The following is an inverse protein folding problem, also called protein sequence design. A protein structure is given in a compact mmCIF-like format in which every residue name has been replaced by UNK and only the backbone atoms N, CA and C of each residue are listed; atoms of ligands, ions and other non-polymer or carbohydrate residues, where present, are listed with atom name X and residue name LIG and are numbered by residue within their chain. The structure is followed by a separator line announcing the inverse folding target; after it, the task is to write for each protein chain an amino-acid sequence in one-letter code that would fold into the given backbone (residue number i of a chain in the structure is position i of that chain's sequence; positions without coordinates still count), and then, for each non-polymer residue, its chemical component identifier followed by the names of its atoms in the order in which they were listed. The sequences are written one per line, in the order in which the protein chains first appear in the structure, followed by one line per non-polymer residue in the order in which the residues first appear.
data_IF_277501655055
#
_entry.id   IF_277501655055
#
_cell.length_a   1.000
_cell.length_b   1.000
_cell.length_c   1.000
_cell.angle_alpha   90.00
_cell.angle_beta   90.00
_cell.angle_gamma   90.00
#
_symmetry.space_group_name_H-M   'P 1'
#
loop_
_entity.id
_entity.type
_entity.pdbx_description
1 polymer ?
#
# COMPACT_ATOMS: atom_id res chain seq x y z
N UNK A 1 37.43 22.21 -13.65
CA UNK A 1 37.37 20.85 -12.72
C UNK A 1 35.90 20.61 -12.60
N UNK A 2 34.94 20.30 -13.91
CA UNK A 2 33.84 19.82 -13.67
C UNK A 2 33.48 18.68 -12.41
N UNK A 3 32.94 19.18 -11.26
CA UNK A 3 32.55 18.41 -10.28
C UNK A 3 32.45 16.81 -10.89
N UNK A 4 32.56 15.66 -10.40
CA UNK A 4 31.39 14.35 -10.87
C UNK A 4 30.55 14.11 -10.15
N UNK A 5 29.98 13.65 -11.39
CA UNK A 5 28.29 13.82 -10.94
C UNK A 5 28.12 12.30 -9.45
N UNK A 6 26.83 12.71 -9.08
CA UNK A 6 26.83 12.29 -7.48
C UNK A 6 25.22 11.64 -7.32
N UNK A 7 24.72 10.67 -6.80
CA UNK A 7 23.58 10.10 -6.81
C UNK A 7 23.47 10.67 -5.28
N UNK A 8 22.30 11.65 -5.05
CA UNK A 8 21.54 12.38 -4.04
C UNK A 8 20.07 12.05 -3.54
N UNK A 9 19.76 11.77 -2.15
CA UNK A 9 18.08 11.89 -1.87
C UNK A 9 17.83 13.20 -1.84
N UNK A 10 17.19 13.33 -3.08
CA UNK A 10 16.08 14.31 -3.16
C UNK A 10 15.09 14.53 -2.58
N UNK A 11 14.68 15.56 -2.05
CA UNK A 11 13.45 15.34 -0.92
C UNK A 11 13.05 17.35 -1.07
N UNK A 12 12.02 17.66 -1.05
CA UNK A 12 11.16 18.54 -1.13
C UNK A 12 10.08 18.58 0.27
N UNK A 13 9.82 19.41 1.03
CA UNK A 13 8.37 19.58 1.55
C UNK A 13 7.24 19.30 1.94
N UNK A 14 7.10 19.73 0.29
CA UNK A 14 5.72 19.56 -0.58
C UNK A 14 5.62 17.89 -0.85
N UNK A 15 6.86 17.04 -1.22
CA UNK A 15 6.31 16.20 -1.65
C UNK A 15 6.70 15.18 -0.99
N UNK A 16 7.41 15.36 0.69
CA UNK A 16 7.39 14.89 1.87
C UNK A 16 5.63 14.86 2.48
N UNK A 17 5.52 16.19 2.60
CA UNK A 17 3.74 15.79 2.87
C UNK A 17 2.64 14.81 1.64
N UNK A 18 3.07 15.28 0.61
CA UNK A 18 2.12 14.25 -0.83
C UNK A 18 2.42 12.79 -0.23
N UNK A 19 3.48 12.56 -0.34
CA UNK A 19 4.33 11.12 0.16
C UNK A 19 3.44 10.66 1.16
N UNK A 20 3.34 11.65 2.50
CA UNK A 20 3.12 10.90 3.59
C UNK A 20 1.38 10.54 3.06
N UNK A 21 0.49 11.64 2.49
CA UNK A 21 -0.43 11.47 2.66
C UNK A 21 -0.78 10.42 1.70
N UNK A 22 0.02 10.16 0.47
CA UNK A 22 -0.29 8.73 -0.28
C UNK A 22 -0.35 7.54 0.62
N UNK A 23 1.22 7.57 1.50
CA UNK A 23 1.48 6.04 2.12
C UNK A 23 0.08 6.19 3.36
N UNK A 24 -0.34 6.96 3.85
CA UNK A 24 -1.82 7.12 4.66
C UNK A 24 -2.41 6.52 4.16
N UNK A 25 -2.85 7.03 2.80
CA UNK A 25 -4.32 6.21 1.75
C UNK A 25 -4.31 4.77 2.10
N UNK A 26 -2.74 4.26 1.60
CA UNK A 26 -2.36 3.06 1.20
C UNK A 26 -2.72 2.18 2.76
N UNK A 27 -2.46 3.06 3.74
CA UNK A 27 -2.78 2.25 4.63
C UNK A 27 -4.22 1.51 5.01
N UNK A 28 -5.18 3.11 5.08
CA UNK A 28 -6.47 3.12 4.38
C UNK A 28 -7.18 2.06 3.81
N UNK A 29 -6.51 1.78 2.63
CA UNK A 29 -7.39 0.94 1.43
C UNK A 29 -6.75 -0.56 2.21
N UNK A 30 -5.39 -1.02 2.85
CA UNK A 30 -5.07 -1.81 3.62
C UNK A 30 -6.38 -2.32 4.82
N UNK A 31 -6.17 -1.14 5.63
CA UNK A 31 -7.25 -1.56 6.76
C UNK A 31 -8.58 -1.73 6.54
N UNK A 32 -9.29 -0.99 5.59
CA UNK A 32 -10.69 -1.42 4.69
C UNK A 32 -10.85 -2.61 4.37
N UNK A 33 -9.70 -2.89 3.39
CA UNK A 33 -9.96 -4.18 2.85
C UNK A 33 -10.06 -5.39 3.70
N UNK A 34 -8.77 -5.30 4.80
CA UNK A 34 -8.90 -6.48 6.21
C UNK A 34 -9.81 -6.71 7.17
N UNK A 35 -10.36 -5.08 7.24
CA UNK A 35 -11.93 -4.97 8.08
C UNK A 35 -13.18 -6.15 7.44
N UNK A 36 -13.05 -5.53 5.98
CA UNK A 36 -14.03 -6.07 5.20
C UNK A 36 -13.93 -7.68 5.24
N UNK A 37 -12.82 -8.00 5.26
CA UNK A 37 -12.60 -9.66 5.45
C UNK A 37 -13.12 -10.14 6.71
N UNK A 38 -12.24 -9.43 7.54
CA UNK A 38 -13.08 -9.45 9.20
C UNK A 38 -14.53 -9.68 9.59
N UNK A 39 -14.91 -8.65 8.86
CA UNK A 39 -16.73 -8.60 8.71
C UNK A 39 -16.82 -9.69 8.72
N UNK A 40 -16.67 -10.07 7.51
CA UNK A 40 -17.38 -11.71 6.82
C UNK A 40 -17.25 -12.68 7.31
N UNK A 41 -15.61 -13.25 8.02
CA UNK A 41 -15.31 -13.68 8.10
C UNK A 41 -16.34 -14.30 10.16
N UNK A 42 -16.04 -13.27 10.40
CA UNK A 42 -16.90 -13.17 11.92
C UNK A 42 -18.09 -12.99 11.68
N UNK A 43 -18.57 -12.67 10.56
CA UNK A 43 -20.02 -12.58 10.53
C UNK A 43 -20.73 -14.19 10.36
N UNK A 44 -20.04 -14.59 9.03
CA UNK A 44 -20.44 -16.25 9.31
C UNK A 44 -19.74 -17.24 10.08
N UNK A 45 -18.69 -17.04 10.43
CA UNK A 45 -18.13 -18.15 11.85
C UNK A 45 -18.99 -17.82 13.15
N UNK A 46 -19.62 -16.69 13.06
CA UNK A 46 -20.66 -16.49 14.22
C UNK A 46 -21.67 -16.80 14.61
N UNK A 47 -22.53 -16.56 13.07
CA UNK A 47 -23.84 -17.14 12.83
C UNK A 47 -23.62 -18.63 12.54
N UNK A 48 -22.54 -19.57 12.47
CA UNK A 48 -22.47 -20.84 12.14
C UNK A 48 -22.16 -21.64 13.06
N UNK A 49 -21.20 -21.32 13.89
CA UNK A 49 -20.11 -22.05 14.93
C UNK A 49 -20.46 -21.25 16.40
N UNK A 50 -20.71 -19.95 16.48
CA UNK A 50 -21.23 -19.59 17.98
C UNK A 50 -22.89 -18.42 17.88
N UNK A 51 -23.49 -19.35 17.10
CA UNK A 51 -24.88 -18.83 16.84
C UNK A 51 -25.40 -18.23 18.24
N UNK A 52 -25.51 -18.95 19.63
CA UNK A 52 -25.98 -18.20 20.97
C UNK A 52 -24.90 -17.14 21.81
N UNK A 53 -24.08 -17.01 20.94
CA UNK A 53 -23.36 -16.05 21.21
C UNK A 53 -23.63 -14.53 20.13
N UNK A 54 -23.47 -15.11 19.07
CA UNK A 54 -24.37 -14.37 18.21
C UNK A 54 -25.33 -13.39 17.86
N UNK A 55 -26.55 -14.03 18.50
CA UNK A 55 -27.56 -13.73 18.91
C UNK A 55 -27.76 -13.19 20.18
N UNK A 56 -27.18 -13.46 20.86
CA UNK A 56 -26.97 -12.93 22.73
C UNK A 56 -26.19 -11.42 22.19
N UNK A 57 -24.99 -10.75 21.44
CA UNK A 57 -24.22 -9.67 21.41
C UNK A 57 -25.12 -9.09 20.00
N UNK A 58 -26.09 -9.40 19.85
CA UNK A 58 -26.99 -8.73 18.59
C UNK A 58 -26.34 -8.04 17.30
N UNK A 59 -25.29 -8.87 16.63
CA UNK A 59 -23.65 -8.65 16.32
C UNK A 59 -24.45 -8.54 14.12
N UNK A 60 -25.94 -8.67 14.08
CA UNK A 60 -26.67 -8.47 12.64
C UNK A 60 -26.97 -7.29 12.19
N UNK A 61 -26.93 -6.36 13.35
CA UNK A 61 -27.42 -4.66 13.08
C UNK A 61 -25.70 -4.14 12.62
N UNK A 62 -25.34 -4.54 13.17
CA UNK A 62 -23.65 -3.88 12.91
C UNK A 62 -23.00 -4.66 12.26
N UNK A 63 -22.95 -6.07 11.85
CA UNK A 63 -21.99 -6.15 10.63
C UNK A 63 -22.73 -5.34 9.08
N UNK A 64 -24.33 -5.71 9.04
CA UNK A 64 -25.02 -4.88 7.79
C UNK A 64 -24.55 -3.09 7.63
N UNK A 65 -24.93 -2.89 8.82
CA UNK A 65 -24.57 -1.26 8.79
C UNK A 65 -22.77 -1.06 8.61
N UNK A 66 -21.59 -1.67 9.04
CA UNK A 66 -20.36 -2.03 8.89
C UNK A 66 -20.09 -1.93 7.54
N UNK A 67 -21.46 -2.73 6.68
CA UNK A 67 -20.87 -3.30 5.15
C UNK A 67 -21.46 -1.55 4.05
N UNK A 68 -22.32 -0.94 4.73
CA UNK A 68 -22.86 0.19 4.09
C UNK A 68 -21.20 1.19 4.18
N UNK A 69 -20.89 1.41 5.57
CA UNK A 69 -19.51 1.78 5.69
C UNK A 69 -18.53 1.20 4.87
N UNK A 70 -18.32 0.23 4.88
CA UNK A 70 -17.08 -0.31 4.34
C UNK A 70 -17.31 0.53 2.24
N UNK A 71 -18.67 0.18 2.11
CA UNK A 71 -19.09 0.84 0.69
C UNK A 71 -18.40 2.12 0.74
N UNK A 72 -19.41 3.11 1.37
CA UNK A 72 -19.01 4.76 1.45
C UNK A 72 -17.27 4.63 1.37
N UNK A 73 -16.07 4.31 1.99
CA UNK A 73 -15.25 4.74 2.17
C UNK A 73 -14.39 3.97 1.29
N UNK A 74 -14.70 2.93 0.32
CA UNK A 74 -14.55 2.19 -0.52
C UNK A 74 -14.49 3.20 -1.83
N UNK A 75 -15.85 3.85 -2.14
CA UNK A 75 -15.94 5.11 -2.52
C UNK A 75 -14.97 6.23 -3.00
N UNK A 76 -14.87 6.37 -1.48
CA UNK A 76 -14.09 7.85 -0.68
C UNK A 76 -12.57 7.41 -1.43
N UNK A 77 -12.10 6.58 -0.93
CA UNK A 77 -10.90 5.91 -1.19
C UNK A 77 -10.36 5.49 -2.72
N UNK A 78 -10.96 5.33 -4.00
CA UNK A 78 -11.25 5.20 -4.87
C UNK A 78 -11.18 6.08 -5.71
N UNK A 79 -11.27 7.68 -5.08
CA UNK A 79 -11.18 9.26 -5.64
C UNK A 79 -10.22 9.34 -5.09
N UNK A 80 -9.70 9.82 -3.50
CA UNK A 80 -8.87 10.13 -3.41
C UNK A 80 -7.34 9.68 -3.41
N UNK A 81 -7.18 8.03 -3.54
CA UNK A 81 -5.69 7.49 -3.72
C UNK A 81 -4.82 8.05 -4.98
N UNK A 82 -5.73 7.77 -6.34
CA UNK A 82 -5.61 7.76 -7.61
C UNK A 82 -5.41 9.29 -7.56
N UNK A 83 -5.84 10.57 -7.24
CA UNK A 83 -6.03 12.08 -7.13
C UNK A 83 -5.05 12.44 -5.95
N UNK A 84 -4.16 11.77 -4.82
CA UNK A 84 -3.22 11.81 -4.24
C UNK A 84 -2.28 11.32 -4.76
N UNK A 85 -2.05 10.10 -5.16
CA UNK A 85 -0.63 9.48 -6.28
C UNK A 85 -0.54 10.11 -7.26
N UNK A 86 -1.18 11.16 -8.23
CA UNK A 86 -1.37 12.07 -9.18
C UNK A 86 -0.44 13.39 -8.55
N UNK A 87 -1.09 13.87 -7.53
CA UNK A 87 -0.12 15.48 -6.78
C UNK A 87 1.09 14.66 -6.40
N UNK A 88 1.49 13.66 -5.61
CA UNK A 88 2.38 13.10 -5.17
C UNK A 88 3.35 13.34 -6.39
N UNK A 89 3.09 12.63 -7.70
CA UNK A 89 3.88 12.68 -8.64
C UNK A 89 4.35 13.53 -9.29
N UNK A 90 3.46 14.80 -9.12
CA UNK A 90 3.76 16.34 -9.41
C UNK A 90 5.12 16.92 -9.22
N UNK A 91 4.55 16.52 -7.00
CA UNK A 91 5.02 17.11 -6.31
C UNK A 91 6.71 16.42 -6.29
N UNK A 92 7.06 15.13 -6.88
CA UNK A 92 7.95 14.11 -6.48
C UNK A 92 8.96 15.18 -8.17
N UNK A 93 8.33 15.56 -9.32
CA UNK A 93 9.21 15.80 -10.46
C UNK A 93 9.30 17.33 -10.24
N UNK A 94 8.68 18.21 -9.48
CA UNK A 94 9.30 19.49 -9.01
C UNK A 94 10.17 19.36 -8.42
N UNK A 95 10.20 18.63 -7.51
CA UNK A 95 11.78 18.16 -6.39
C UNK A 95 12.93 17.95 -7.25
N UNK A 96 12.61 17.10 -8.03
CA UNK A 96 13.37 16.97 -8.87
C UNK A 96 14.28 17.37 -9.85
N UNK A 97 13.34 18.33 -10.22
CA UNK A 97 13.81 19.42 -11.40
C UNK A 97 14.73 20.54 -10.40
N UNK A 98 13.61 20.90 -9.01
CA UNK A 98 14.49 21.91 -8.48
C UNK A 98 16.10 20.97 -7.48
N UNK A 99 15.95 19.99 -7.35
CA UNK A 99 17.45 19.65 -7.32
C UNK A 99 18.55 19.79 -8.27
N UNK A 100 18.01 19.54 -9.73
CA UNK A 100 18.72 19.49 -10.53
C UNK A 100 19.17 20.46 -11.41
N UNK A 101 18.16 21.63 -10.99
CA UNK A 101 18.49 23.40 -11.10
C UNK A 101 19.80 24.02 -10.17
N UNK A 102 19.68 23.37 -8.76
CA UNK A 102 20.47 23.55 -7.91
C UNK A 102 21.98 22.84 -7.86
N UNK A 103 22.19 22.13 -8.74
CA UNK A 103 22.89 20.95 -8.89
C UNK A 103 22.69 20.36 -10.05
N UNK A 104 23.46 20.41 -11.18
CA UNK A 104 23.50 20.16 -12.97
C UNK A 104 23.91 18.43 -12.69
N UNK A 105 24.69 18.03 -11.70
CA UNK A 105 25.47 16.98 -11.72
C UNK A 105 24.70 15.74 -10.77
N UNK A 106 23.84 16.32 -10.02
CA UNK A 106 23.01 15.61 -9.32
C UNK A 106 22.24 14.23 -9.51
N UNK A 107 22.17 13.48 -9.43
CA UNK A 107 20.90 12.00 -9.97
C UNK A 107 20.40 11.68 -8.99
N UNK A 108 19.33 11.83 -8.99
CA UNK A 108 18.22 11.27 -7.96
C UNK A 108 18.14 9.80 -7.76
N UNK A 109 18.11 8.93 -6.64
CA UNK A 109 17.51 8.22 -6.37
C UNK A 109 16.92 7.31 -7.27
N UNK A 110 17.45 5.43 -6.90
CA UNK A 110 16.87 4.68 -8.44
C UNK A 110 15.05 5.19 -8.09
N UNK A 111 14.71 4.64 -7.28
CA UNK A 111 13.49 4.37 -6.40
C UNK A 111 12.81 5.59 -6.96
N UNK A 112 13.08 7.06 -7.28
CA UNK A 112 12.87 8.37 -7.54
C UNK A 112 12.33 7.94 -9.02
N UNK A 113 13.62 7.73 -9.76
CA UNK A 113 13.58 7.70 -11.07
C UNK A 113 12.84 6.18 -11.78
N UNK A 114 12.42 5.37 -10.80
CA UNK A 114 11.83 4.38 -11.43
C UNK A 114 10.32 4.42 -10.96
N UNK A 115 10.06 5.24 -10.29
CA UNK A 115 8.46 6.38 -9.74
C UNK A 115 8.47 6.98 -11.09
N UNK A 116 9.55 8.14 -11.61
CA UNK A 116 8.91 9.19 -12.38
C UNK A 116 9.25 8.53 -14.24
N UNK A 117 9.51 7.19 -13.82
CA UNK A 117 9.24 6.36 -15.49
C UNK A 117 8.46 6.64 -16.53
N UNK A 118 7.02 6.85 -15.95
CA UNK A 118 6.19 7.50 -16.47
C UNK A 118 5.89 8.61 -16.25
N UNK A 119 5.48 9.45 -16.94
CA UNK A 119 4.37 10.78 -17.05
C UNK A 119 3.56 11.06 -15.68
N UNK A 120 3.82 11.77 -14.69
CA UNK A 120 2.70 12.00 -13.78
C UNK A 120 1.43 12.14 -14.51
N UNK A 121 1.36 13.00 -15.58
CA UNK A 121 0.01 12.67 -16.08
C UNK A 121 -0.91 11.47 -16.75
N UNK A 122 0.33 10.64 -17.15
CA UNK A 122 0.04 9.20 -17.43
C UNK A 122 -0.72 8.51 -16.64
N UNK A 123 -0.68 8.16 -15.12
CA UNK A 123 -1.44 7.94 -14.41
C UNK A 123 -2.56 8.13 -14.55
N UNK A 124 -2.96 9.89 -14.47
CA UNK A 124 -4.46 10.29 -14.87
C UNK A 124 -4.98 9.56 -16.05
N UNK A 125 -4.31 10.01 -16.91
CA UNK A 125 -5.11 9.02 -18.08
C UNK A 125 -5.59 7.70 -17.93
N UNK A 126 -4.38 6.85 -17.40
CA UNK A 126 -4.80 5.26 -17.13
C UNK A 126 -5.93 5.31 -16.39
N UNK A 127 -5.64 5.71 -14.94
CA UNK A 127 -6.84 5.79 -14.12
C UNK A 127 -8.28 6.41 -14.60
N UNK A 128 -8.31 7.24 -15.16
CA UNK A 128 -9.46 7.95 -15.92
C UNK A 128 -10.01 7.14 -17.28
N UNK A 129 -9.06 6.08 -17.41
CA UNK A 129 -9.88 5.47 -19.18
C UNK A 129 -9.95 3.84 -18.07
N UNK A 130 -9.57 3.83 -17.13
CA UNK A 130 -10.24 2.51 -16.19
C UNK A 130 -11.15 3.10 -15.47
N UNK A 131 -11.62 3.42 -14.83
CA UNK A 131 -12.30 4.43 -14.04
C UNK A 131 -13.69 4.41 -15.22
N UNK A 132 -13.52 5.27 -16.50
CA UNK A 132 -14.76 5.42 -17.76
C UNK A 132 -15.11 4.07 -17.73
N UNK A 133 -14.02 3.33 -18.24
CA UNK A 133 -14.67 1.81 -18.77
C UNK A 133 -15.64 1.03 -17.82
N UNK A 134 -15.46 1.49 -16.57
CA UNK A 134 -15.83 0.20 -15.43
C UNK A 134 -17.51 1.26 -15.10
N UNK A 135 -17.07 2.44 -14.90
CA UNK A 135 -18.54 3.26 -15.09
C UNK A 135 -19.61 3.00 -16.37
N UNK A 136 -19.27 3.00 -17.73
CA UNK A 136 -19.98 3.23 -18.67
C UNK A 136 -20.28 0.97 -18.67
N UNK A 137 -19.21 0.26 -18.58
CA UNK A 137 -19.87 -0.94 -18.19
C UNK A 137 -20.64 -1.39 -16.81
N UNK A 138 -20.96 -0.84 -16.01
CA UNK A 138 -21.39 -1.51 -15.10
C UNK A 138 -22.98 -0.66 -15.40
N UNK A 139 -22.54 1.13 -16.29
CA UNK A 139 -23.78 1.66 -16.07
C UNK A 139 -24.64 1.31 -17.73
N UNK A 140 -24.01 0.74 -18.52
CA UNK A 140 -24.51 -0.64 -19.49
C UNK A 140 -25.20 -1.32 -19.32
N UNK A 141 -24.53 -2.37 -17.92
CA UNK A 141 -25.91 -3.13 -17.29
C UNK A 141 -26.44 -2.94 -16.49
N UNK A 142 -26.81 -1.88 -15.94
CA UNK A 142 -27.61 -1.19 -14.82
C UNK A 142 -28.68 -0.62 -16.34
N UNK A 143 -28.73 -0.27 -17.39
CA UNK A 143 -29.41 0.12 -18.55
C UNK A 143 -30.53 -0.93 -18.63
N UNK A 144 -29.37 -2.16 -18.81
CA UNK A 144 -29.86 -3.21 -19.55
C UNK A 144 -30.99 -3.94 -18.45
N UNK A 145 -30.78 -3.84 -17.32
CA UNK A 145 -31.57 -4.23 -16.08
C UNK A 145 -32.77 -3.53 -16.67
N UNK A 146 -32.87 -2.17 -16.47
CA UNK A 146 -33.86 -1.13 -16.56
C UNK A 146 -34.78 -1.81 -17.74
N UNK A 147 -33.66 -1.91 -18.90
CA UNK A 147 -34.60 -2.26 -19.70
C UNK A 147 -35.24 -3.75 -20.08
N UNK A 148 -34.79 -4.64 -19.36
CA UNK A 148 -35.17 -6.16 -19.18
C UNK A 148 -36.23 -6.51 -18.12
N UNK A 149 -36.20 -5.68 -16.97
CA UNK A 149 -36.95 -5.79 -15.49
C UNK A 149 -37.97 -5.11 -15.28
N UNK A 150 -39.43 -5.17 -15.66
CA UNK A 150 -40.19 -4.45 -15.31
C UNK A 150 -40.14 -3.49 -13.64
N UNK A 151 -40.41 -4.31 -13.50
CA UNK A 151 -39.64 -3.64 -11.52
C UNK A 151 -39.16 -2.62 -11.76
N UNK A 152 -37.81 -2.71 -11.71
CA UNK A 152 -36.91 -1.92 -12.40
C UNK A 152 -36.99 -0.83 -12.58
N UNK A 153 -37.56 -0.69 -13.91
CA UNK A 153 -38.19 0.05 -14.79
C UNK A 153 -39.29 1.13 -14.06
N UNK A 154 -40.02 1.04 -13.31
CA UNK A 154 -40.85 1.47 -12.72
C UNK A 154 -40.40 2.14 -11.51
N UNK A 155 -38.94 1.86 -10.97
CA UNK A 155 -38.94 2.28 -9.56
C UNK A 155 -37.64 4.08 -10.01
N UNK A 156 -38.42 5.09 -9.70
CA UNK A 156 -37.29 6.15 -10.13
C UNK A 156 -36.24 6.46 -9.34
N UNK A 157 -35.64 5.35 -8.29
CA UNK A 157 -34.28 5.32 -7.42
C UNK A 157 -33.36 4.68 -8.77
N UNK A 158 -33.92 3.88 -9.74
CA UNK A 158 -33.31 3.61 -11.05
C UNK A 158 -32.33 4.36 -11.61
N UNK A 159 -33.73 4.81 -12.30
CA UNK A 159 -33.22 6.24 -13.15
C UNK A 159 -32.37 7.35 -12.85
N UNK A 160 -32.57 7.29 -11.44
CA UNK A 160 -31.69 8.24 -10.56
C UNK A 160 -30.23 8.03 -10.49
N UNK A 161 -30.36 6.70 -10.41
CA UNK A 161 -28.69 5.44 -10.69
C UNK A 161 -28.33 5.70 -11.42
N UNK A 162 -28.90 5.58 -12.80
CA UNK A 162 -28.37 5.74 -13.92
C UNK A 162 -28.07 6.96 -14.77
N UNK A 163 -28.86 7.86 -13.79
CA UNK A 163 -27.76 9.42 -14.00
C UNK A 163 -26.96 9.47 -13.48
N UNK A 164 -26.60 9.17 -12.60
CA UNK A 164 -25.43 9.16 -11.48
C UNK A 164 -24.24 8.12 -12.33
N UNK A 165 -24.08 7.31 -13.07
CA UNK A 165 -23.80 6.46 -14.00
C UNK A 165 -23.26 7.32 -15.13
N UNK A 166 -24.20 8.62 -15.90
CA UNK A 166 -23.84 9.05 -16.79
C UNK A 166 -23.06 10.55 -16.33
N UNK A 167 -23.14 10.74 -14.94
CA UNK A 167 -22.20 11.97 -14.61
C UNK A 167 -21.13 11.94 -14.76
N UNK A 168 -21.20 10.69 -13.65
CA UNK A 168 -19.53 10.07 -12.98
C UNK A 168 -18.61 9.73 -14.48
N UNK A 169 -19.22 9.10 -15.58
CA UNK A 169 -18.94 8.19 -16.54
C UNK A 169 -18.79 9.36 -17.36
N UNK A 170 -19.39 10.91 -17.31
CA UNK A 170 -18.82 12.22 -17.89
C UNK A 170 -17.71 12.86 -17.86
N UNK A 171 -17.50 13.18 -16.19
CA UNK A 171 -16.39 13.40 -15.49
C UNK A 171 -15.44 12.56 -15.67
N UNK A 172 -15.13 10.90 -15.52
CA UNK A 172 -14.18 10.52 -15.74
C UNK A 172 -13.51 10.56 -17.52
N UNK A 173 -14.32 11.15 -18.08
CA UNK A 173 -14.13 10.19 -19.54
C UNK A 173 -13.32 12.41 -19.55
N UNK A 174 -13.64 13.31 -19.19
CA UNK A 174 -13.61 14.83 -18.92
C UNK A 174 -11.69 14.66 -18.57
N UNK A 175 -11.55 13.97 -17.25
CA UNK A 175 -10.21 13.05 -16.66
C UNK A 175 -9.23 12.77 -17.21
N UNK A 176 -9.59 11.70 -18.02
CA UNK A 176 -9.29 11.49 -19.27
C UNK A 176 -8.69 12.30 -20.71
N UNK A 177 -9.49 12.97 -20.92
CA UNK A 177 -8.77 14.04 -21.99
C UNK A 177 -7.76 15.33 -21.05
N UNK A 178 -8.66 15.26 -20.13
CA UNK A 178 -7.24 16.46 -19.22
C UNK A 178 -5.84 15.36 -19.26
N UNK A 179 -6.20 14.11 -19.31
CA UNK A 179 -5.15 13.55 -19.02
C UNK A 179 -3.91 13.45 -20.65
N UNK A 180 -4.33 13.26 -21.04
CA UNK A 180 -3.89 13.49 -22.55
C UNK A 180 -3.48 14.33 -22.97
N UNK A 181 -3.77 15.77 -22.63
CA UNK A 181 -3.23 16.99 -22.74
C UNK A 181 -2.10 17.15 -21.90
N UNK A 182 -2.49 16.76 -20.54
CA UNK A 182 -1.12 16.82 -19.71
C UNK A 182 0.16 15.89 -20.21
N UNK A 183 0.03 14.94 -20.57
CA UNK A 183 0.90 13.87 -21.20
C UNK A 183 1.89 14.80 -22.02
N UNK A 184 1.33 15.17 -23.29
CA UNK A 184 1.76 15.64 -24.13
C UNK A 184 2.13 17.20 -23.80
N UNK A 185 1.88 18.21 -23.32
CA UNK A 185 2.68 19.05 -22.35
C UNK A 185 4.15 18.42 -21.56
N UNK A 186 3.74 17.53 -20.74
CA UNK A 186 5.08 17.19 -19.66
C UNK A 186 6.04 15.87 -20.74
N UNK A 187 5.81 15.68 -21.81
CA UNK A 187 6.14 14.33 -22.36
C UNK A 187 8.06 15.16 -22.21
N UNK A 188 8.20 16.31 -22.87
CA UNK A 188 9.13 17.28 -23.61
C UNK A 188 10.15 17.77 -22.23
N UNK A 189 9.16 17.39 -20.93
CA UNK A 189 10.12 18.30 -19.48
C UNK A 189 10.83 16.77 -19.33
N UNK A 190 9.91 15.41 -19.35
CA UNK A 190 10.29 14.10 -18.67
C UNK A 190 11.59 13.75 -19.35
N UNK A 191 11.27 14.17 -21.10
CA UNK A 191 12.50 13.68 -22.22
C UNK A 191 13.80 13.85 -21.68
N UNK A 192 13.69 15.28 -21.77
CA UNK A 192 14.97 16.19 -20.86
C UNK A 192 15.58 15.19 -19.58
N UNK A 193 14.82 15.03 -18.29
CA UNK A 193 14.96 14.67 -17.20
C UNK A 193 15.89 13.54 -17.49
N UNK A 194 14.81 12.39 -18.56
CA UNK A 194 15.28 10.92 -18.95
C UNK A 194 16.44 10.68 -19.40
N UNK A 195 16.84 12.10 -20.40
CA UNK A 195 18.01 12.16 -20.99
C UNK A 195 19.50 12.72 -20.23
N UNK A 196 19.37 13.77 -19.18
CA UNK A 196 20.19 14.04 -18.24
C UNK A 196 20.37 12.80 -17.38
N UNK A 197 19.18 11.74 -16.78
CA UNK A 197 20.03 10.77 -16.32
C UNK A 197 20.50 9.56 -16.99
N UNK A 198 20.12 8.99 -18.16
CA UNK A 198 20.73 8.47 -19.09
C UNK A 198 22.38 8.73 -19.30
N UNK A 199 22.90 9.83 -19.08
CA UNK A 199 24.29 10.21 -19.27
C UNK A 199 25.01 10.22 -17.93
N UNK A 200 24.39 11.08 -16.85
CA UNK A 200 24.33 10.67 -15.88
C UNK A 200 24.93 9.62 -14.64
N UNK A 201 24.11 9.03 -14.75
CA UNK A 201 24.29 7.33 -13.83
C UNK A 201 25.18 6.87 -13.77
N UNK A 202 25.80 6.32 -15.15
CA UNK A 202 26.62 5.68 -15.29
C UNK A 202 27.84 6.19 -14.55
N UNK A 203 28.36 7.64 -15.16
CA UNK A 203 29.56 8.36 -14.36
C UNK A 203 29.32 8.13 -12.77
N UNK A 204 28.18 8.69 -11.99
CA UNK A 204 28.11 8.22 -10.74
C UNK A 204 28.04 7.16 -10.39
N UNK A 205 27.55 6.32 -10.79
CA UNK A 205 27.80 4.63 -9.99
C UNK A 205 29.17 4.14 -10.11
N UNK A 206 29.95 4.66 -11.28
CA UNK A 206 31.48 4.75 -11.33
C UNK A 206 32.25 5.20 -10.38
N UNK A 207 32.09 6.48 -10.14
CA UNK A 207 32.57 7.45 -9.11
C UNK A 207 32.20 6.59 -7.96
N UNK A 208 30.90 6.20 -7.68
CA UNK A 208 30.66 5.53 -6.28
C UNK A 208 31.35 4.32 -5.97
N UNK A 209 31.47 3.54 -7.26
CA UNK A 209 32.40 2.41 -7.00
C UNK A 209 34.20 2.56 -6.92
N UNK A 210 34.57 3.56 -7.43
CA UNK A 210 35.79 3.81 -7.20
C UNK A 210 36.17 4.55 -6.08
N UNK A 211 35.47 5.16 -5.05
CA UNK A 211 35.10 5.94 -3.65
C UNK A 211 35.71 4.65 -2.94
N UNK A 212 34.38 3.58 -3.09
CA UNK A 212 34.04 2.62 -2.33
C UNK A 212 35.34 1.46 -2.45
N UNK A 213 36.01 1.18 -3.53
CA UNK A 213 37.02 0.50 -3.75
C UNK A 213 38.50 1.13 -3.17
N UNK A 214 38.46 2.63 -3.06
CA UNK A 214 39.62 3.29 -2.09
C UNK A 214 39.28 3.40 -0.60
N UNK A 215 38.38 2.95 -0.34
CA UNK A 215 37.65 2.96 1.30
C UNK A 215 38.02 1.31 1.89
N UNK A 216 38.33 2.16 3.55
CA UNK A 216 39.25 0.77 4.28
C UNK A 216 37.96 -0.18 4.57
N UNK A 217 38.04 -1.77 4.05
CA UNK A 217 36.85 -2.32 5.00
C UNK A 217 36.65 -2.38 6.45
N UNK A 218 35.19 -2.54 6.66
CA UNK A 218 34.77 -1.77 7.75
C UNK A 218 34.25 -3.08 8.33
N UNK A 219 34.33 -3.55 9.73
CA UNK A 219 33.35 -4.02 10.30
C UNK A 219 32.30 -4.17 10.14
N UNK A 220 31.08 -4.65 9.66
CA UNK A 220 29.69 -4.39 9.78
C UNK A 220 28.87 -4.72 11.16
N UNK A 221 28.39 -3.41 11.52
CA UNK A 221 27.33 -3.93 13.06
C UNK A 221 26.55 -4.89 12.66
N UNK A 222 26.53 -6.03 14.08
CA UNK A 222 25.77 -7.63 14.03
C UNK A 222 24.14 -6.96 13.79
N UNK A 223 23.44 -6.27 14.12
CA UNK A 223 22.40 -5.91 13.61
C UNK A 223 21.61 -5.78 12.13
N UNK A 224 23.05 -5.11 10.91
CA UNK A 224 22.93 -5.01 9.80
C UNK A 224 23.08 -6.52 8.76
N UNK A 225 23.76 -7.43 10.20
CA UNK A 225 23.94 -8.90 9.31
C UNK A 225 23.00 -9.87 9.55
N UNK A 226 22.65 -9.45 10.71
CA UNK A 226 21.33 -10.33 11.23
C UNK A 226 20.15 -10.88 10.13
N UNK A 227 19.88 -12.45 9.78
CA UNK A 227 19.41 -12.89 8.69
C UNK A 227 17.65 -12.37 8.57
N UNK A 228 17.38 -11.89 9.85
CA UNK A 228 15.88 -11.66 10.60
C UNK A 228 15.31 -11.13 9.71
N UNK A 229 15.58 -10.34 8.57
CA UNK A 229 14.78 -9.85 7.49
C UNK A 229 14.28 -10.61 6.20
N UNK A 230 15.02 -11.58 6.03
CA UNK A 230 14.81 -12.91 5.08
C UNK A 230 13.71 -13.57 5.99
N UNK A 231 13.83 -14.04 6.79
CA UNK A 231 13.17 -14.97 8.18
C UNK A 231 12.28 -13.93 8.28
N UNK A 232 11.92 -12.56 8.32
CA UNK A 232 10.58 -12.04 9.10
C UNK A 232 9.87 -11.93 7.17
N UNK A 233 10.57 -11.72 5.90
CA UNK A 233 9.65 -12.13 4.44
C UNK A 233 9.26 -13.43 4.18
N UNK A 234 9.95 -14.26 4.72
CA UNK A 234 9.43 -15.57 4.78
C UNK A 234 7.96 -15.90 5.34
N UNK A 235 8.17 -15.63 7.06
CA UNK A 235 7.04 -15.62 8.01
C UNK A 235 6.29 -14.65 7.50
N UNK A 236 5.97 -13.66 6.52
CA UNK A 236 5.62 -12.85 5.92
C UNK A 236 4.47 -13.65 4.75
N UNK A 237 5.29 -14.55 4.09
CA UNK A 237 4.39 -14.93 2.68
C UNK A 237 4.42 -16.00 3.47
N UNK A 238 4.37 -16.91 4.24
CA UNK A 238 3.94 -18.11 4.51
C UNK A 238 2.55 -17.62 5.46
N UNK A 239 2.60 -16.92 6.43
CA UNK A 239 1.42 -15.96 6.68
C UNK A 239 0.51 -15.78 5.69
N UNK A 240 0.54 -14.98 5.11
CA UNK A 240 -0.05 -14.49 3.78
C UNK A 240 -0.64 -15.92 3.36
N UNK A 241 0.55 -16.51 2.66
CA UNK A 241 -0.33 -18.10 1.80
C UNK A 241 -1.25 -18.74 2.55
N UNK A 242 -0.98 -19.10 4.15
CA UNK A 242 -1.66 -19.52 4.99
C UNK A 242 -3.39 -18.89 4.98
N UNK A 243 -3.05 -17.61 5.06
CA UNK A 243 -4.34 -16.62 5.64
C UNK A 243 -5.45 -17.04 3.93
N UNK A 244 -4.90 -17.00 2.77
CA UNK A 244 -5.05 -16.97 1.30
C UNK A 244 -6.11 -18.41 1.56
N UNK A 245 -4.69 -19.63 2.11
CA UNK A 245 -5.90 -21.23 1.92
C UNK A 245 -6.97 -21.28 2.68
N UNK A 246 -7.00 -20.85 4.18
CA UNK A 246 -7.75 -20.75 4.84
C UNK A 246 -9.10 -19.61 4.52
N UNK A 247 -8.74 -18.86 3.82
CA UNK A 247 -9.78 -18.40 3.22
C UNK A 247 -10.68 -18.48 1.84
N UNK A 248 -9.87 -19.63 1.04
CA UNK A 248 -10.36 -20.04 0.10
C UNK A 248 -11.37 -21.51 0.83
N UNK A 249 -10.75 -22.09 1.49
CA UNK A 249 -11.25 -23.21 2.64
C UNK A 249 -12.36 -22.78 2.89
N UNK A 250 -12.64 -21.62 3.21
CA UNK A 250 -13.95 -20.41 4.46
C UNK A 250 -15.22 -20.60 2.99
N UNK A 251 -14.38 -19.82 1.90
CA UNK A 251 -15.84 -19.16 1.38
C UNK A 251 -16.39 -20.64 -0.08
N UNK A 252 -15.14 -22.10 0.61
CA UNK A 252 -15.84 -23.26 -0.45
C UNK A 252 -16.92 -23.56 0.75
N UNK A 253 -16.58 -23.79 2.01
CA UNK A 253 -17.33 -24.18 3.40
C UNK A 253 -19.32 -23.09 2.96
N UNK A 254 -18.90 -22.00 2.71
CA UNK A 254 -19.56 -21.01 2.65
C UNK A 254 -20.72 -21.49 1.42
N UNK A 255 -20.32 -21.81 0.12
CA UNK A 255 -20.40 -21.94 -1.13
C UNK A 255 -21.00 -23.30 -1.17
N UNK A 256 -21.02 -24.30 -0.61
CA UNK A 256 -21.64 -25.43 -0.19
C UNK A 256 -22.88 -25.45 0.65
N UNK A 257 -23.27 -24.72 1.89
CA UNK A 257 -24.30 -24.26 1.85
C UNK A 257 -25.48 -22.90 1.39
N UNK A 258 -24.30 -22.19 0.65
CA UNK A 258 -25.43 -20.80 0.27
C UNK A 258 -24.48 -21.29 -1.58
N UNK A 259 -25.59 -22.04 -1.97
CA UNK A 259 -25.22 -21.98 -3.63
C UNK A 259 -26.35 -20.74 -4.40
N UNK A 260 -26.89 -20.08 -3.82
CA UNK A 260 -28.00 -19.22 -4.10
C UNK A 260 -28.28 -18.51 -3.37
N UNK A 261 -28.10 -17.02 -3.33
CA UNK A 261 -28.67 -16.06 -2.27
C UNK A 261 -30.40 -15.95 -1.80
N UNK A 262 -31.49 -16.78 -2.81
CA UNK A 262 -32.96 -16.54 -2.55
C UNK A 262 -32.92 -18.29 -2.87
N UNK A 263 -32.39 -19.19 -2.81
CA UNK A 263 -32.50 -20.58 -2.36
C UNK A 263 -32.39 -21.24 -1.01
N UNK A 264 -33.44 -22.08 -0.97
CA UNK A 264 -32.91 -22.61 0.38
C UNK A 264 -31.47 -23.42 0.71
N UNK A 265 -31.14 -22.98 2.02
CA UNK A 265 -30.31 -23.59 2.44
C UNK A 265 -29.96 -25.35 2.15
N UNK A 266 -28.85 -25.61 1.14
CA UNK A 266 -29.22 -27.15 0.85
C UNK A 266 -28.45 -27.73 1.95
N UNK A 267 -29.25 -28.55 3.00
CA UNK A 267 -28.55 -29.51 4.05
C UNK A 267 -28.30 -30.58 3.16
N UNK A 268 -26.68 -31.02 4.41
CA UNK A 268 -26.44 -32.42 3.73
C UNK A 268 -26.88 -33.46 4.73
N UNK A 269 -26.40 -34.69 4.35
CA UNK A 269 -26.18 -35.65 5.41
C UNK A 269 -25.63 -35.59 6.60
N UNK A 270 -25.54 -35.83 7.80
CA UNK A 270 -24.84 -35.55 8.94
C UNK A 270 -23.27 -35.46 9.10
N UNK A 271 -22.92 -36.80 8.13
CA UNK A 271 -21.06 -36.63 8.22
C UNK A 271 -21.00 -35.61 6.96
N UNK A 272 -21.40 -34.95 6.28
CA UNK A 272 -20.98 -33.85 5.08
C UNK A 272 -21.16 -32.45 6.07
N UNK A 273 -22.32 -32.42 6.56
CA UNK A 273 -22.55 -30.80 7.58
C UNK A 273 -21.41 -31.12 8.79
N UNK A 274 -21.27 -31.86 9.45
CA UNK A 274 -20.27 -31.91 10.44
C UNK A 274 -18.85 -31.38 9.92
N UNK A 275 -18.40 -31.89 8.50
CA UNK A 275 -17.49 -31.49 7.90
C UNK A 275 -17.03 -29.80 7.59
N UNK A 276 -18.40 -29.59 6.67
CA UNK A 276 -18.66 -28.00 6.29
C UNK A 276 -18.64 -27.49 7.90
N UNK A 277 -19.18 -27.52 8.58
CA UNK A 277 -18.43 -27.18 9.97
C UNK A 277 -17.08 -27.13 10.62
N UNK A 278 -16.46 -28.17 10.80
CA UNK A 278 -15.17 -28.15 11.15
C UNK A 278 -14.74 -27.26 10.11
N UNK A 279 -14.69 -27.01 8.46
CA UNK A 279 -14.44 -26.67 7.56
C UNK A 279 -14.45 -25.12 8.21
N UNK A 280 -15.33 -25.03 7.92
CA UNK A 280 -15.52 -23.06 8.48
C UNK A 280 -14.93 -22.94 9.85
N UNK A 281 -15.16 -23.65 11.07
CA UNK A 281 -14.59 -23.13 12.41
C UNK A 281 -13.23 -23.20 11.86
N UNK A 282 -12.30 -24.45 11.85
CA UNK A 282 -11.20 -24.52 11.91
C UNK A 282 -10.17 -23.08 10.60
N UNK A 283 -10.85 -23.12 9.74
CA UNK A 283 -10.41 -22.20 8.55
C UNK A 283 -10.45 -20.63 9.03
N UNK A 284 -11.80 -20.26 9.95
CA UNK A 284 -11.91 -19.20 10.75
C UNK A 284 -10.86 -18.84 11.77
N UNK A 285 -10.67 -20.07 12.90
CA UNK A 285 -9.67 -20.03 13.38
C UNK A 285 -8.36 -19.91 13.04
N UNK A 286 -8.02 -20.76 12.00
CA UNK A 286 -6.51 -20.15 11.25
C UNK A 286 -6.51 -18.90 10.78
N UNK A 287 -7.57 -18.09 10.45
CA UNK A 287 -7.26 -16.54 9.95
C UNK A 287 -6.97 -15.99 11.38
N UNK A 288 -8.19 -16.13 11.98
CA UNK A 288 -7.64 -15.46 13.12
C UNK A 288 -6.36 -15.66 14.07
N UNK A 289 -5.56 -16.87 14.00
CA UNK A 289 -4.21 -17.54 14.23
C UNK A 289 -3.27 -16.48 13.89
N UNK A 290 -3.66 -16.55 12.03
CA UNK A 290 -2.45 -15.79 11.14
C UNK A 290 -2.51 -14.21 11.14
N UNK A 291 -3.58 -13.62 11.98
CA UNK A 291 -3.92 -12.03 12.13
C UNK A 291 -3.44 -11.69 13.40
N UNK A 292 -3.69 -12.60 14.09
CA UNK A 292 -2.30 -12.33 15.32
C UNK A 292 -1.13 -12.70 15.23
N UNK A 293 -0.42 -13.57 14.50
CA UNK A 293 0.46 -13.59 14.31
C UNK A 293 1.12 -12.68 13.32
N UNK A 294 0.51 -12.49 12.11
CA UNK A 294 0.49 -11.01 11.25
C UNK A 294 0.73 -9.50 12.18
N UNK A 295 0.34 -9.61 13.20
CA UNK A 295 0.30 -8.60 13.94
C UNK A 295 1.73 -8.29 14.87
N UNK A 296 2.17 -9.53 15.29
CA UNK A 296 3.35 -9.59 16.30
C UNK A 296 4.71 -9.50 15.23
N UNK A 297 4.01 -10.12 14.11
CA UNK A 297 5.36 -10.06 12.71
C UNK A 297 5.31 -8.77 12.50
N UNK A 298 4.40 -7.66 12.35
CA UNK A 298 4.26 -6.28 11.56
C UNK A 298 4.88 -5.58 12.72
N UNK A 299 4.56 -6.04 14.09
CA UNK A 299 5.30 -4.82 15.24
C UNK A 299 6.51 -5.05 15.78
N UNK A 300 7.18 -6.84 15.38
CA UNK A 300 8.20 -7.09 15.60
C UNK A 300 9.40 -6.52 14.02
N UNK A 301 8.45 -6.54 12.90
CA UNK A 301 9.37 -6.16 11.69
C UNK A 301 9.52 -4.32 12.28
N UNK A 302 8.53 -3.73 12.73
CA UNK A 302 9.03 -2.15 13.01
C UNK A 302 10.21 -1.93 14.04
N UNK A 303 9.84 -2.22 14.86
CA UNK A 303 11.27 -2.75 16.28
C UNK A 303 12.71 -3.20 15.27
N UNK A 304 12.76 -4.60 14.66
CA UNK A 304 13.86 -4.69 14.25
C UNK A 304 14.11 -3.45 12.95
N UNK A 305 13.45 -3.24 12.44
CA UNK A 305 13.68 -1.74 11.09
C UNK A 305 14.17 -0.76 11.85
N UNK A 306 13.41 -0.35 12.73
CA UNK A 306 13.86 0.94 13.59
C UNK A 306 15.22 0.31 14.15
N UNK A 307 16.00 -0.52 15.06
CA UNK A 307 17.43 -0.80 15.58
C UNK A 307 17.90 -0.60 14.22
N UNK A 308 17.67 -1.21 13.09
CA UNK A 308 18.40 -1.21 11.72
C UNK A 308 18.99 0.02 11.86
N UNK A 309 17.94 0.74 11.19
CA UNK A 309 18.34 1.93 11.10
C UNK A 309 18.97 3.11 11.70
N UNK A 310 18.66 2.73 13.41
CA UNK A 310 19.64 3.22 14.23
C UNK A 310 20.89 3.26 14.37
N UNK A 311 21.33 1.72 14.46
CA UNK A 311 22.16 1.25 14.24
C UNK A 311 23.33 1.65 12.69
N UNK A 312 22.81 1.61 12.15
CA UNK A 312 23.63 2.43 10.74
C UNK A 312 23.79 4.01 10.72
N UNK A 313 22.48 4.56 10.98
CA UNK A 313 22.62 5.89 11.14
C UNK A 313 24.19 6.47 12.21
N UNK A 314 24.07 5.62 13.39
CA UNK A 314 25.18 5.64 14.48
C UNK A 314 26.53 4.78 13.65
N UNK A 315 26.57 4.06 13.27
CA UNK A 315 27.84 3.46 12.65
C UNK A 315 28.24 4.65 11.11
N UNK A 316 27.49 5.13 10.61
CA UNK A 316 27.58 6.54 9.98
C UNK A 316 27.80 8.03 10.24
N UNK A 317 27.77 8.04 11.38
CA UNK A 317 27.69 9.30 11.96
C UNK A 317 29.05 10.15 11.82
N UNK A 318 29.97 9.33 11.97
CA UNK A 318 31.55 9.79 11.70
C UNK A 318 32.21 10.01 10.49
N UNK A 319 31.15 9.78 9.58
CA UNK A 319 31.32 10.53 8.19
C UNK A 319 32.40 9.91 7.70
N UNK A 320 33.17 8.23 8.55
CA UNK A 320 34.20 7.81 7.84
C UNK A 320 34.00 7.00 6.69
N UNK A 321 34.49 7.13 5.17
CA UNK A 321 34.47 6.31 3.99
C UNK A 321 34.29 4.89 4.75
N UNK A 322 33.86 4.09 4.13
CA UNK A 322 33.84 2.31 4.55
C UNK A 322 32.99 1.77 3.03
N UNK A 323 33.90 0.59 3.05
CA UNK A 323 33.77 -0.42 1.85
C UNK A 323 32.65 -1.48 2.69
N UNK A 324 31.93 -2.07 2.09
CA UNK A 324 30.63 -2.71 3.00
C UNK A 324 30.27 -3.53 1.52
N UNK A 325 29.46 -4.76 1.92
CA UNK A 325 28.89 -5.69 1.05
C UNK A 325 27.47 -4.62 0.60
N UNK A 326 27.26 -3.89 -0.21
CA UNK A 326 26.05 -3.27 -0.48
C UNK A 326 24.58 -4.22 -0.19
N UNK A 327 25.01 -5.51 -0.42
CA UNK A 327 23.19 -6.66 -0.19
C UNK A 327 22.86 -6.21 1.14
N UNK A 328 24.10 -5.99 2.38
CA UNK A 328 23.27 -5.76 3.79
C UNK A 328 22.87 -4.33 3.84
N UNK A 329 23.19 -3.12 3.11
CA UNK A 329 22.38 -2.04 3.49
C UNK A 329 21.19 -1.32 2.59
N UNK A 330 21.13 -2.38 1.32
CA UNK A 330 20.27 -2.37 0.50
C UNK A 330 18.76 -2.10 0.87
N UNK A 331 18.06 -2.90 1.96
CA UNK A 331 17.00 -2.89 2.05
C UNK A 331 16.83 -1.53 3.58
N UNK A 332 17.83 -0.82 3.69
CA UNK A 332 17.70 -0.03 4.76
C UNK A 332 17.73 1.50 3.82
N UNK A 333 18.31 1.50 2.85
CA UNK A 333 18.49 2.73 1.86
C UNK A 333 17.45 2.48 0.97
N UNK A 334 16.68 1.57 0.24
CA UNK A 334 15.51 1.31 -1.00
C UNK A 334 14.08 0.73 0.06
N UNK A 335 14.39 0.19 1.02
CA UNK A 335 12.80 -0.42 1.25
C UNK A 335 12.32 0.42 1.94
N UNK A 336 10.91 0.10 2.90
CA UNK A 336 10.14 0.83 4.02
C UNK A 336 10.39 1.15 5.17
N UNK A 337 10.95 2.10 5.25
CA UNK A 337 11.27 2.69 6.81
C UNK A 337 10.72 1.94 8.03
N UNK A 338 11.36 1.82 9.32
CA UNK A 338 10.09 1.77 10.18
C UNK A 338 9.05 2.82 10.57
N UNK A 339 9.04 4.26 10.72
CA UNK A 339 8.03 4.87 10.58
C UNK A 339 7.37 4.84 9.38
N UNK A 340 7.52 4.29 8.51
CA UNK A 340 6.26 4.49 6.50
C UNK A 340 5.90 2.86 7.42
N UNK A 341 6.13 2.08 7.81
CA UNK A 341 5.48 0.72 8.34
C UNK A 341 4.56 1.11 9.38
N UNK A 342 5.07 1.84 10.41
CA UNK A 342 4.15 2.13 11.73
C UNK A 342 2.95 3.12 11.30
N UNK A 343 3.11 4.11 10.19
CA UNK A 343 2.37 4.63 9.21
C UNK A 343 1.34 3.36 9.00
N UNK A 344 1.62 3.23 8.03
CA UNK A 344 0.80 2.20 7.68
C UNK A 344 -0.32 1.16 8.50
N UNK A 345 0.51 0.89 9.27
CA UNK A 345 0.11 0.36 9.93
C UNK A 345 -1.32 0.70 10.97
N UNK A 346 -0.74 2.17 11.64
CA UNK A 346 -1.74 2.72 12.15
C UNK A 346 -2.98 3.40 11.54
N UNK A 347 -2.45 3.62 10.00
CA UNK A 347 -3.70 4.04 9.45
C UNK A 347 -4.73 2.48 9.00
N UNK A 348 -3.94 1.42 8.92
CA UNK A 348 -4.86 0.49 8.78
C UNK A 348 -5.97 0.18 10.35
N UNK A 349 -5.31 0.18 11.22
CA UNK A 349 -5.73 -0.12 12.58
C UNK A 349 -6.76 0.96 12.71
N UNK A 350 -6.67 2.20 12.58
CA UNK A 350 -7.40 3.78 12.19
C UNK A 350 -8.64 3.20 11.01
N UNK A 351 -8.59 2.59 10.57
CA UNK A 351 -9.74 2.19 9.03
C UNK A 351 -10.20 1.44 9.70
N UNK A 352 -9.90 0.12 10.46
CA UNK A 352 -10.67 -0.79 10.65
C UNK A 352 -11.32 -0.30 11.91
N UNK A 353 -11.25 0.77 12.75
CA UNK A 353 -11.50 1.30 13.73
C UNK A 353 -12.74 1.96 13.67
N UNK A 354 -12.55 3.24 12.41
CA UNK A 354 -13.69 3.67 12.04
C UNK A 354 -14.44 3.21 11.11
N UNK A 355 -14.15 2.20 10.37
CA UNK A 355 -15.55 1.81 9.64
C UNK A 355 -16.27 0.34 10.90
N UNK A 356 -15.77 -0.47 11.61
CA UNK A 356 -16.41 -0.78 12.97
C UNK A 356 -17.18 0.26 14.08
N UNK A 357 -16.68 1.13 14.53
CA UNK A 357 -17.09 2.10 15.22
C UNK A 357 -18.09 3.12 14.76
N UNK A 358 -18.08 3.30 13.24
CA UNK A 358 -19.21 4.09 12.19
C UNK A 358 -20.33 3.30 12.25
N UNK A 359 -20.29 1.87 11.85
CA UNK A 359 -20.87 0.82 11.82
C UNK A 359 -21.89 0.40 12.82
N UNK A 360 -21.58 0.76 14.02
CA UNK A 360 -22.19 0.68 15.15
C UNK A 360 -23.12 1.90 15.67
N UNK A 361 -22.29 3.42 15.45
CA UNK A 361 -23.56 4.17 15.41
C UNK A 361 -24.60 4.07 14.45
N UNK A 362 -24.40 3.84 13.04
CA UNK A 362 -25.38 3.63 12.11
C UNK A 362 -26.28 2.75 12.71
N UNK A 363 -26.00 2.12 13.32
CA UNK A 363 -26.26 0.27 13.74
C UNK A 363 -27.45 0.43 15.36
N UNK A 364 -26.99 1.83 15.94
CA UNK A 364 -27.45 2.37 17.12
C UNK A 364 -27.04 0.98 18.07
N UNK A 365 -25.99 0.46 18.00
CA UNK A 365 -25.80 -0.78 18.68
C UNK A 365 -24.40 -0.25 20.03
N UNK A 366 -25.22 -0.50 21.21
CA UNK A 366 -24.69 -0.32 22.52
C UNK A 366 -23.56 -1.05 22.95
N UNK A 367 -22.86 -2.65 22.74
CA UNK A 367 -22.15 -3.12 23.00
C UNK A 367 -21.13 -2.67 22.76
N UNK A 368 -20.52 -1.58 22.59
CA UNK A 368 -19.12 -0.99 22.20
C UNK A 368 -19.59 0.83 22.54
N UNK A 369 -18.67 1.43 23.15
CA UNK A 369 -18.30 2.72 23.11
C UNK A 369 -18.19 3.60 21.63
N UNK A 370 -18.73 3.46 21.37
CA UNK A 370 -18.56 3.31 19.32
C UNK A 370 -18.10 4.87 19.23
N UNK A 371 -18.29 6.36 20.23
CA UNK A 371 -17.53 6.88 20.15
C UNK A 371 -16.30 7.39 19.90
N UNK A 372 -15.96 6.85 21.10
CA UNK A 372 -14.79 6.82 22.02
C UNK A 372 -13.88 5.80 20.41
N UNK A 373 -14.43 4.55 19.57
CA UNK A 373 -13.94 3.82 18.96
C UNK A 373 -13.58 4.51 17.70
N UNK A 374 -14.50 6.04 17.50
CA UNK A 374 -14.11 6.34 15.62
C UNK A 374 -13.36 7.25 16.50
N UNK A 375 -13.63 8.31 17.70
CA UNK A 375 -12.29 8.70 18.42
C UNK A 375 -10.96 8.55 17.94
N UNK A 376 -10.96 7.40 18.69
CA UNK A 376 -9.12 6.76 18.83
C UNK A 376 -8.77 6.36 17.17
N UNK A 377 -10.02 6.21 16.30
CA UNK A 377 -9.05 5.50 15.45
C UNK A 377 -9.44 7.08 14.34
N UNK A 378 -9.88 8.01 14.37
CA UNK A 378 -9.39 9.43 13.96
C UNK A 378 -8.39 10.03 14.16
N UNK A 379 -7.58 9.55 15.35
CA UNK A 379 -6.18 9.96 15.95
C UNK A 379 -5.50 9.21 15.58
N UNK A 380 -5.54 7.79 15.49
CA UNK A 380 -4.29 7.40 14.89
C UNK A 380 -4.56 7.30 13.27
N UNK A 381 -4.91 7.57 12.53
CA UNK A 381 -5.01 7.88 10.87
C UNK A 381 -4.22 9.49 11.24
N UNK A 382 -4.53 10.51 11.99
CA UNK A 382 -3.66 12.07 11.63
C UNK A 382 -2.01 11.67 12.53
N UNK A 383 -2.48 10.57 13.71
CA UNK A 383 -1.11 10.64 13.73
C UNK A 383 0.00 9.65 12.87
N UNK A 384 -0.75 8.87 12.16
CA UNK A 384 -0.12 8.13 10.96
C UNK A 384 0.37 9.04 10.13
N UNK A 385 -0.05 10.11 9.86
CA UNK A 385 0.13 10.83 8.81
C UNK A 385 1.15 11.87 9.19
N UNK A 386 1.29 12.36 11.02
CA UNK A 386 2.30 13.10 11.24
C UNK A 386 3.68 12.31 11.46
N UNK A 387 3.47 11.23 12.14
CA UNK A 387 4.72 10.53 12.24
C UNK A 387 5.64 10.11 10.54
N UNK A 388 4.60 10.32 9.36
CA UNK A 388 5.12 10.27 8.32
C UNK A 388 5.71 11.24 7.57
N UNK A 389 4.78 12.61 7.45
CA UNK A 389 6.04 13.82 7.34
C UNK A 389 6.74 14.45 8.53
N UNK A 390 6.76 13.92 9.38
CA UNK A 390 7.50 14.26 10.53
C UNK A 390 9.15 13.63 9.73
N UNK A 391 9.21 12.18 9.85
CA UNK A 391 10.23 11.51 9.65
C UNK A 391 10.76 11.72 8.30
N UNK A 392 10.34 12.16 7.02
CA UNK A 392 10.45 12.76 6.07
C UNK A 392 12.00 13.38 5.48
N UNK A 393 12.21 14.61 7.01
CA UNK A 393 13.42 15.37 6.64
C UNK A 393 14.40 14.95 6.89
N UNK A 394 14.32 14.03 8.52
CA UNK A 394 15.18 13.24 9.06
C UNK A 394 15.74 11.76 8.52
N UNK A 395 14.83 11.06 7.57
CA UNK A 395 15.21 9.65 6.65
C UNK A 395 16.19 10.53 5.51
N UNK A 396 15.62 11.69 5.24
CA UNK A 396 16.73 12.16 4.07
C UNK A 396 18.07 12.11 4.28
N UNK A 397 18.38 12.83 5.45
CA UNK A 397 19.75 13.29 6.47
C UNK A 397 20.29 12.07 6.12
N UNK A 398 19.82 11.35 7.27
CA UNK A 398 20.01 9.75 7.25
C UNK A 398 20.31 9.18 6.38
N UNK A 399 19.67 9.18 5.34
CA UNK A 399 19.88 8.47 4.35
C UNK A 399 21.16 8.60 3.02
N UNK A 400 20.92 10.17 2.94
CA UNK A 400 22.40 11.11 2.50
C UNK A 400 23.30 10.57 3.45
N UNK A 401 23.93 10.67 4.84
CA UNK A 401 24.72 10.26 5.10
C UNK A 401 25.39 8.84 5.00
N UNK A 402 24.19 7.95 4.87
CA UNK A 402 24.56 6.47 4.60
C UNK A 402 25.44 6.28 3.15
N UNK A 403 24.73 7.30 2.26
CA UNK A 403 25.00 7.17 0.77
C UNK A 403 26.68 8.04 1.10
N UNK A 404 26.84 9.29 1.46
CA UNK A 404 28.13 9.68 1.22
C UNK A 404 29.18 8.73 2.14
N UNK A 405 28.88 7.95 3.30
CA UNK A 405 29.75 7.10 3.96
C UNK A 405 30.15 5.85 2.94
N UNK A 406 29.31 5.14 2.67
CA UNK A 406 29.08 4.14 2.38
C UNK A 406 29.40 3.07 0.73
N UNK A 407 29.04 4.88 -0.10
CA UNK A 407 28.99 4.76 -1.49
C UNK A 407 28.20 3.62 -2.34
N UNK A 408 27.12 3.90 -2.26
CA UNK A 408 26.40 2.20 -2.10
C UNK A 408 26.25 2.32 -3.73
N UNK A 409 26.21 2.82 -4.59
CA UNK A 409 25.99 3.46 -5.83
C UNK A 409 24.86 3.46 -6.19
N UNK A 410 23.94 2.87 -7.25
CA UNK A 410 21.94 2.95 -7.54
C UNK A 410 21.75 2.04 -7.15
N UNK A 411 21.78 2.08 -6.20
CA UNK A 411 20.46 0.79 -5.42
C UNK A 411 19.23 0.71 -5.27
N UNK A 412 18.25 -0.08 -5.59
CA UNK A 412 16.94 -0.40 -5.62
C UNK A 412 16.44 -1.13 -4.77
N UNK A 413 14.61 -1.43 -4.98
CA UNK A 413 14.19 -2.96 -4.71
C UNK A 413 14.76 -3.98 -5.23
N UNK A 414 15.23 -5.25 -4.26
CA UNK A 414 15.09 -6.27 -4.74
C UNK A 414 14.16 -7.09 -5.45
N UNK A 415 14.54 -7.14 -7.33
CA UNK A 415 12.78 -7.54 -7.78
C UNK A 415 13.35 -6.82 -9.10
N UNK A 416 13.94 -5.38 -9.02
CA UNK A 416 13.60 -4.43 -10.08
C UNK A 416 15.22 -4.93 -11.03
N UNK A 417 15.95 -5.53 -10.67
CA UNK A 417 17.26 -6.01 -11.38
C UNK A 417 16.83 -6.97 -12.65
N UNK A 418 17.08 -6.41 -13.91
CA UNK A 418 17.06 -7.06 -15.30
C UNK A 418 17.44 -8.34 -14.98
N UNK A 419 16.81 -9.38 -15.97
CA UNK A 419 17.39 -10.78 -15.92
C UNK A 419 19.01 -10.58 -16.04
N UNK A 420 19.43 -9.79 -17.17
CA UNK A 420 20.61 -10.17 -17.50
C UNK A 420 21.48 -8.96 -16.38
N UNK A 421 21.25 -8.49 -15.60
CA UNK A 421 21.86 -7.85 -14.25
C UNK A 421 21.57 -8.85 -13.40
N UNK A 422 20.78 -9.23 -12.77
CA UNK A 422 20.87 -10.31 -12.29
C UNK A 422 22.36 -11.43 -12.69
N UNK A 423 21.76 -11.79 -14.20
CA UNK A 423 22.95 -13.11 -14.35
C UNK A 423 24.24 -12.20 -14.31
N UNK A 424 25.11 -11.24 -14.58
CA UNK A 424 25.99 -10.40 -14.51
C UNK A 424 26.61 -10.91 -13.00
N UNK A 425 25.44 -10.43 -11.63
CA UNK A 425 25.82 -10.51 -10.88
C UNK A 425 26.07 -11.45 -10.11
N UNK A 426 25.50 -12.75 -10.71
CA UNK A 426 25.59 -14.39 -10.31
C UNK A 426 26.86 -14.87 -11.26
N UNK A 427 27.16 -14.35 -11.82
CA UNK A 427 28.72 -14.74 -12.29
C UNK A 427 30.37 -13.86 -11.96
N UNK A 428 29.37 -12.62 -11.22
CA UNK A 428 30.64 -11.93 -10.21
C UNK A 428 30.77 -12.56 -9.14
N UNK A 429 29.66 -13.16 -8.34
CA UNK A 429 30.21 -13.98 -7.39
C UNK A 429 30.74 -15.77 -7.74
#
# INVERSE_FOLDING_TARGET
MSRPAVIIEVSSPGWAFWRAVLDTCIGLVVGTLYTFVGIVVVGVVGEEALSSLYVQIDLDPLFRASMGVFLLAAAVLAIVVPTVMVIERFAALRAVEAAGRRDPEAVPQRALRLELRSSPAALLRTTGTAVFWSLVGIGVLCALALLFAEDLREDAVMWVVLLVFVVLASGAAGVRRLGRRWVERDAARMGEQWGRWKRLVPPAVTADADRRDAAMRAVVPGWLVAPSARVLARIANVLLTATVISLAAFMLSVFMRQQCRTCDPVYWDEPIENGIDVLSLTSGAAIAVCAALGILAWVGGVVLQFARERALTRWVSDGAPRRVDVSLIERVLSGNRAMVRLQLGLSSVGAAGLMVGTGAIWAEWTGMDARAVVLVAATLIVLALVVGWSDARRSRRERQLARDTLFPGDVGPIGDETPAAARRRRQRR
#
